data_IF_439711910011
#
_entry.id   IF_439711910011
#
_cell.length_a   1.000
_cell.length_b   1.000
_cell.length_c   1.000
_cell.angle_alpha   90.00
_cell.angle_beta   90.00
_cell.angle_gamma   90.00
#
_symmetry.space_group_name_H-M   'P 1'
#
loop_
_entity.id
_entity.type
_entity.pdbx_description
1 polymer ?
#
# COMPACT_ATOMS: atom_id res chain seq x y z
N UNK A 1 -20.55 6.89 -35.44
CA UNK A 1 -19.47 6.22 -34.51
C UNK A 1 -19.23 5.01 -35.43
N UNK A 2 -19.81 4.03 -35.14
CA UNK A 2 -19.99 2.99 -36.12
C UNK A 2 -18.80 2.69 -36.70
N UNK A 3 -18.38 3.78 -37.96
CA UNK A 3 -17.38 3.48 -39.39
C UNK A 3 -15.91 3.79 -38.33
N UNK A 4 -16.17 4.70 -37.56
CA UNK A 4 -14.54 4.77 -36.37
C UNK A 4 -13.96 3.65 -35.79
N UNK A 5 -14.87 2.83 -35.40
CA UNK A 5 -14.93 1.79 -34.82
C UNK A 5 -14.50 0.32 -35.85
N UNK A 6 -15.42 0.63 -36.90
CA UNK A 6 -14.57 -0.32 -38.20
C UNK A 6 -13.12 -0.18 -38.55
N UNK A 7 -13.15 1.27 -38.19
CA UNK A 7 -11.06 1.88 -38.99
C UNK A 7 -10.50 1.06 -37.82
N UNK A 8 -10.95 1.50 -36.70
CA UNK A 8 -9.69 1.00 -35.65
C UNK A 8 -10.20 -0.36 -35.39
N UNK A 9 -11.28 -1.27 -35.70
CA UNK A 9 -10.71 -2.84 -35.76
C UNK A 9 -9.84 -3.06 -36.71
N UNK A 10 -9.45 -2.18 -37.95
CA UNK A 10 -8.35 -2.11 -39.13
C UNK A 10 -6.81 -2.68 -38.34
N UNK A 11 -7.03 -1.77 -37.26
CA UNK A 11 -5.58 -1.45 -36.50
C UNK A 11 -5.19 -2.45 -35.21
N UNK A 12 -6.45 -3.44 -34.83
CA UNK A 12 -6.69 -4.32 -33.63
C UNK A 12 -5.58 -4.28 -33.39
N UNK A 13 -4.34 -5.39 -33.96
CA UNK A 13 -3.46 -5.55 -32.98
C UNK A 13 -2.94 -4.32 -32.01
N UNK A 14 -2.52 -3.03 -33.23
CA UNK A 14 -1.40 -2.10 -32.05
C UNK A 14 -2.78 -1.78 -31.01
N UNK A 15 -4.22 -1.54 -31.16
CA UNK A 15 -5.31 -0.96 -30.35
C UNK A 15 -4.77 -2.08 -29.55
N UNK A 16 -4.52 -3.43 -29.30
CA UNK A 16 -4.32 -4.22 -27.93
C UNK A 16 -3.69 -4.01 -27.73
N UNK A 17 -1.62 -4.24 -28.11
CA UNK A 17 -0.66 -3.45 -27.31
C UNK A 17 -1.37 -1.86 -26.74
N UNK A 18 -1.94 -1.33 -27.23
CA UNK A 18 -2.25 0.19 -26.61
C UNK A 18 -2.54 0.00 -24.73
N UNK A 19 -3.94 -1.03 -25.15
CA UNK A 19 -4.37 -1.84 -23.98
C UNK A 19 -3.87 -2.31 -22.88
N UNK A 20 -2.67 -3.40 -23.33
CA UNK A 20 -1.96 -3.66 -22.70
C UNK A 20 -1.14 -2.64 -21.79
N UNK A 21 -0.77 -2.29 -22.53
CA UNK A 21 0.20 -0.92 -22.02
C UNK A 21 -0.47 0.14 -20.68
N UNK A 22 -1.98 -0.03 -21.68
CA UNK A 22 -2.64 0.89 -20.15
C UNK A 22 -3.25 0.11 -18.88
N UNK A 23 -3.23 -0.95 -19.01
CA UNK A 23 -3.31 -2.01 -17.52
C UNK A 23 -1.75 -1.82 -17.07
N UNK A 24 -0.48 -1.93 -17.92
CA UNK A 24 0.84 -1.85 -17.08
C UNK A 24 0.65 -0.07 -15.85
N UNK A 25 0.25 0.79 -16.46
CA UNK A 25 0.02 2.44 -16.62
C UNK A 25 -0.97 2.56 -15.63
N UNK A 26 -2.17 1.61 -15.28
CA UNK A 26 -2.97 1.80 -14.09
C UNK A 26 -2.33 1.03 -12.98
N UNK A 27 -1.80 -0.11 -13.20
CA UNK A 27 -1.03 -0.81 -12.33
C UNK A 27 0.25 0.00 -11.76
N UNK A 28 0.69 0.59 -12.27
CA UNK A 28 2.04 1.45 -11.84
C UNK A 28 1.30 2.79 -10.84
N UNK A 29 0.07 3.24 -11.57
CA UNK A 29 -0.62 4.96 -10.88
C UNK A 29 -1.18 4.39 -9.65
N UNK A 30 -1.61 2.93 -9.20
CA UNK A 30 -2.37 2.19 -8.27
C UNK A 30 -1.63 2.20 -7.33
N UNK A 31 -0.11 1.94 -7.61
CA UNK A 31 0.76 1.24 -6.57
C UNK A 31 1.68 1.88 -6.00
N UNK A 32 1.43 3.61 -6.95
CA UNK A 32 2.46 4.44 -6.33
C UNK A 32 2.08 5.25 -4.81
N UNK A 33 0.67 4.94 -4.79
CA UNK A 33 0.50 5.51 -3.21
C UNK A 33 0.74 4.66 -2.09
N UNK A 34 0.26 3.18 -2.24
CA UNK A 34 1.35 2.30 -1.46
C UNK A 34 2.98 2.28 -1.22
N UNK A 35 3.69 2.62 -2.10
CA UNK A 35 4.85 3.24 -1.59
C UNK A 35 4.91 4.23 -1.25
N UNK A 36 4.24 5.51 -0.83
CA UNK A 36 4.70 6.23 -0.37
C UNK A 36 3.54 6.35 1.19
N UNK A 37 2.99 5.13 1.39
CA UNK A 37 2.27 5.18 2.53
C UNK A 37 3.53 4.17 3.27
N UNK A 38 4.24 2.93 2.85
CA UNK A 38 5.28 2.57 3.11
C UNK A 38 6.67 3.66 3.54
N UNK A 39 6.86 4.66 2.73
CA UNK A 39 7.49 5.70 3.25
C UNK A 39 7.58 5.96 4.43
N UNK A 40 6.54 6.60 4.57
CA UNK A 40 5.71 7.34 5.77
C UNK A 40 5.35 6.00 6.54
N UNK A 41 4.83 5.03 6.64
CA UNK A 41 4.61 4.85 7.65
C UNK A 41 5.57 3.90 8.28
N UNK A 42 6.04 2.54 7.32
CA UNK A 42 6.87 2.08 7.82
C UNK A 42 8.62 2.42 8.06
N UNK A 43 9.32 3.65 6.93
CA UNK A 43 9.81 3.81 6.88
C UNK A 43 10.53 5.07 7.71
N UNK A 44 9.36 5.89 8.02
CA UNK A 44 9.63 7.34 9.16
C UNK A 44 8.66 6.70 10.37
N UNK A 45 7.86 6.61 10.20
CA UNK A 45 7.35 6.32 12.10
C UNK A 45 8.07 5.09 12.75
N UNK A 46 7.70 3.89 11.75
CA UNK A 46 8.47 2.50 11.77
C UNK A 46 10.19 2.38 12.32
N UNK A 47 10.42 3.54 11.74
CA UNK A 47 11.91 3.23 11.49
C UNK A 47 12.72 2.08 10.56
N UNK A 48 12.04 2.43 9.40
CA UNK A 48 12.28 1.23 8.40
C UNK A 48 12.24 -0.48 8.74
N UNK A 49 10.98 -1.10 10.00
CA UNK A 49 11.11 -1.68 10.80
C UNK A 49 9.61 -2.72 9.91
N UNK A 50 10.14 -3.89 9.53
CA UNK A 50 8.52 -4.43 8.64
C UNK A 50 7.75 -5.50 9.74
N UNK A 51 8.99 -6.04 10.16
CA UNK A 51 8.85 -7.01 11.48
C UNK A 51 9.54 -7.18 12.86
N UNK A 52 8.19 -7.59 13.84
CA UNK A 52 8.73 -8.22 14.87
C UNK A 52 9.82 -8.78 15.08
N UNK A 53 10.44 -9.21 14.48
CA UNK A 53 11.42 -10.34 14.32
C UNK A 53 12.86 -9.75 13.95
N UNK A 54 13.89 -9.03 15.20
CA UNK A 54 14.35 -8.33 14.91
C UNK A 54 16.04 -8.92 13.90
N UNK A 55 16.79 -8.50 13.08
CA UNK A 55 17.43 -9.10 12.45
C UNK A 55 18.82 -8.98 13.17
N UNK A 56 18.91 -8.22 13.62
CA UNK A 56 20.15 -8.42 15.21
C UNK A 56 19.56 -8.02 16.57
N UNK A 57 19.63 -9.18 17.15
CA UNK A 57 19.34 -8.93 18.60
C UNK A 57 20.50 -8.91 19.48
N UNK A 58 20.62 -8.06 21.04
CA UNK A 58 21.89 -8.38 21.90
C UNK A 58 21.16 -9.69 22.49
N UNK A 59 22.63 -10.23 23.63
CA UNK A 59 21.66 -11.71 23.54
C UNK A 59 20.81 -11.10 25.49
N UNK A 60 21.02 -9.98 25.92
CA UNK A 60 20.01 -9.64 27.33
C UNK A 60 18.51 -9.52 26.79
N UNK A 61 18.40 -8.86 25.13
CA UNK A 61 16.98 -8.55 24.73
C UNK A 61 16.16 -10.06 24.81
N UNK A 62 17.14 -10.99 23.88
CA UNK A 62 16.63 -12.03 23.34
C UNK A 62 16.41 -13.18 24.87
N UNK A 63 17.14 -12.76 26.04
CA UNK A 63 16.78 -13.39 26.90
C UNK A 63 15.36 -13.54 27.60
N UNK A 64 15.59 -11.60 27.58
CA UNK A 64 14.13 -11.22 28.21
C UNK A 64 13.17 -11.69 27.35
N UNK A 65 13.26 -11.80 26.23
CA UNK A 65 11.71 -12.13 25.01
C UNK A 65 11.72 -13.62 25.68
N UNK A 66 12.81 -14.38 25.38
CA UNK A 66 12.83 -15.81 25.69
C UNK A 66 12.00 -16.64 26.88
N UNK A 67 11.92 -15.59 27.79
CA UNK A 67 11.81 -15.42 29.27
C UNK A 67 9.76 -15.36 29.11
N UNK A 68 9.56 -14.60 28.62
CA UNK A 68 8.39 -14.16 28.25
C UNK A 68 7.38 -15.40 27.19
N UNK A 69 8.34 -16.07 26.63
CA UNK A 69 7.92 -16.77 25.61
C UNK A 69 7.25 -18.30 26.07
N UNK A 70 6.80 -19.12 25.45
CA UNK A 70 6.46 -20.87 25.97
C UNK A 70 7.80 -21.70 25.65
N UNK A 71 8.04 -22.46 26.50
CA UNK A 71 9.26 -23.18 26.28
C UNK A 71 9.71 -23.64 24.84
N UNK A 72 8.57 -24.00 24.13
CA UNK A 72 8.94 -24.75 22.59
C UNK A 72 9.44 -23.87 21.88
N UNK A 73 8.48 -22.39 22.34
CA UNK A 73 8.63 -21.30 20.96
C UNK A 73 9.89 -20.42 21.81
N UNK A 74 10.03 -20.47 23.09
CA UNK A 74 11.83 -19.92 23.27
C UNK A 74 12.63 -20.67 22.60
N UNK A 75 12.70 -22.13 22.64
CA UNK A 75 13.80 -23.01 22.08
C UNK A 75 13.81 -22.85 20.88
N UNK A 76 12.55 -22.48 20.05
CA UNK A 76 12.59 -22.32 18.48
C UNK A 76 13.50 -20.77 17.91
N UNK A 77 13.08 -19.72 19.32
CA UNK A 77 13.40 -18.50 18.48
C UNK A 77 15.28 -18.30 19.04
N UNK A 78 15.35 -19.18 20.42
CA UNK A 78 17.04 -18.68 20.62
C UNK A 78 17.73 -19.78 18.72
N UNK A 79 17.03 -20.93 19.08
CA UNK A 79 17.87 -21.77 17.81
C UNK A 79 17.94 -20.70 16.34
N UNK A 80 17.04 -19.50 16.08
CA UNK A 80 16.72 -19.14 14.67
C UNK A 80 17.60 -17.70 15.34
N UNK A 81 18.66 -17.93 15.96
CA UNK A 81 19.99 -17.04 16.00
C UNK A 81 21.06 -17.44 16.25
N UNK A 82 22.26 -16.85 15.72
CA UNK A 82 23.41 -17.43 15.55
C UNK A 82 25.09 -15.98 16.23
N UNK A 83 25.39 -16.47 16.91
CA UNK A 83 26.60 -15.20 17.67
C UNK A 83 26.93 -14.48 16.24
N UNK A 84 27.19 -13.67 15.99
CA UNK A 84 27.96 -12.37 15.06
C UNK A 84 28.63 -11.07 16.05
N UNK A 85 29.49 -11.71 16.94
CA UNK A 85 30.06 -10.76 17.51
C UNK A 85 29.24 -10.41 18.62
N UNK A 86 29.13 -9.07 19.05
CA UNK A 86 28.97 -8.87 20.33
C UNK A 86 26.90 -8.91 20.03
N UNK A 87 26.25 -9.17 19.27
CA UNK A 87 25.30 -9.38 18.92
C UNK A 87 24.78 -10.86 18.27
N UNK A 88 23.34 -10.95 18.60
CA UNK A 88 22.88 -12.32 17.66
C UNK A 88 22.11 -11.54 16.39
N UNK A 89 22.99 -12.93 15.17
CA UNK A 89 22.11 -12.56 13.81
C UNK A 89 20.79 -13.32 13.79
N UNK A 90 19.91 -13.22 13.10
CA UNK A 90 18.54 -14.13 13.03
C UNK A 90 19.32 -14.65 11.16
N UNK A 91 18.82 -15.99 11.05
CA UNK A 91 19.57 -17.31 10.33
C UNK A 91 18.99 -17.06 9.10
N UNK A 92 19.35 -16.77 8.06
CA UNK A 92 19.21 -16.76 6.98
C UNK A 92 18.37 -17.93 6.02
N UNK A 93 18.45 -18.74 6.58
CA UNK A 93 18.14 -20.42 5.80
C UNK A 93 16.53 -20.54 6.99
N UNK A 94 16.12 -19.76 7.49
CA UNK A 94 14.81 -20.14 7.74
C UNK A 94 13.52 -19.87 6.62
N UNK A 95 12.60 -21.51 6.32
CA UNK A 95 11.72 -21.13 5.49
C UNK A 95 10.53 -19.97 6.07
N UNK A 96 9.61 -19.55 4.92
CA UNK A 96 8.95 -18.62 5.45
C UNK A 96 7.82 -19.23 6.71
N UNK A 97 7.55 -20.28 6.40
CA UNK A 97 6.43 -20.70 7.37
C UNK A 97 7.12 -20.55 8.99
N UNK A 98 8.53 -21.14 8.52
CA UNK A 98 9.17 -20.95 10.23
C UNK A 98 9.16 -18.83 11.10
N UNK A 99 9.86 -18.41 9.89
CA UNK A 99 9.91 -17.39 9.85
C UNK A 99 8.44 -16.55 10.11
N UNK A 100 7.50 -16.67 10.05
CA UNK A 100 5.99 -16.14 10.46
C UNK A 100 5.65 -16.76 11.46
N UNK A 101 5.94 -18.48 12.01
CA UNK A 101 5.42 -18.90 13.50
C UNK A 101 6.47 -18.23 14.65
N UNK A 102 7.37 -17.78 13.99
CA UNK A 102 8.48 -17.33 15.09
C UNK A 102 8.19 -15.65 15.00
N UNK A 103 7.85 -14.75 14.09
CA UNK A 103 6.68 -13.80 13.93
C UNK A 103 5.59 -13.31 15.09
N UNK A 104 5.02 -14.72 14.84
CA UNK A 104 3.32 -14.65 15.78
C UNK A 104 4.32 -14.83 17.28
N UNK A 105 4.88 -15.70 17.56
CA UNK A 105 5.48 -15.77 18.98
C UNK A 105 6.14 -15.03 19.49
N UNK A 106 6.87 -14.00 18.85
CA UNK A 106 7.55 -12.65 19.69
C UNK A 106 6.89 -11.71 19.38
N UNK A 107 6.08 -11.62 19.38
CA UNK A 107 4.79 -10.48 19.19
C UNK A 107 4.04 -10.07 20.60
N UNK A 108 3.60 -10.95 21.47
CA UNK A 108 3.65 -10.89 22.47
C UNK A 108 4.49 -10.37 23.44
N UNK A 109 5.56 -11.04 23.52
CA UNK A 109 6.72 -10.73 24.48
C UNK A 109 6.97 -9.09 23.98
N UNK A 110 7.41 -8.72 22.86
CA UNK A 110 7.65 -7.25 22.15
C UNK A 110 6.88 -6.32 22.88
N UNK A 111 5.55 -6.66 22.64
CA UNK A 111 4.73 -5.71 23.51
C UNK A 111 4.65 -5.33 24.86
N UNK A 112 4.99 -6.39 25.40
CA UNK A 112 5.22 -6.95 26.89
C UNK A 112 6.27 -5.89 27.54
N UNK A 113 7.64 -6.23 26.75
CA UNK A 113 9.07 -5.50 27.28
C UNK A 113 8.93 -3.79 26.48
N UNK A 114 8.28 -3.77 25.79
CA UNK A 114 8.02 -2.33 25.41
C UNK A 114 7.15 -1.37 26.32
N UNK A 115 6.28 -2.28 26.56
CA UNK A 115 5.28 -1.22 27.80
C UNK A 115 6.08 -1.19 29.26
N UNK A 116 6.44 -2.53 29.49
CA UNK A 116 7.46 -2.16 30.74
C UNK A 116 8.60 -1.43 30.16
N UNK A 117 9.26 -1.29 29.49
CA UNK A 117 10.44 0.01 28.98
C UNK A 117 9.50 1.40 29.15
N UNK A 118 8.08 1.56 28.47
CA UNK A 118 7.89 2.96 28.63
C UNK A 118 7.02 2.92 29.93
N UNK A 119 6.97 2.22 30.86
CA UNK A 119 6.84 2.44 32.44
C UNK A 119 7.67 2.98 33.22
N UNK A 120 8.97 2.19 32.90
CA UNK A 120 10.17 2.78 33.18
C UNK A 120 10.60 3.59 33.24
N UNK A 121 10.69 4.73 31.76
CA UNK A 121 10.75 5.85 31.21
C UNK A 121 9.94 6.72 32.17
N UNK A 122 8.57 6.67 32.30
CA UNK A 122 7.62 7.37 33.01
C UNK A 122 7.02 7.46 34.38
N UNK A 123 8.40 6.18 35.17
CA UNK A 123 8.33 6.04 36.87
C UNK A 123 9.56 7.03 37.32
N UNK A 124 9.49 7.91 37.92
CA UNK A 124 10.35 8.43 39.24
C UNK A 124 11.52 7.52 39.23
N UNK A 125 12.61 7.77 39.03
CA UNK A 125 13.82 7.31 39.86
C UNK A 125 13.99 7.03 41.53
N UNK A 126 13.70 5.65 41.67
CA UNK A 126 13.23 5.07 43.08
C UNK A 126 11.85 4.59 43.23
N UNK A 127 11.47 4.15 42.34
CA UNK A 127 10.14 3.56 42.94
C UNK A 127 10.01 2.42 41.85
N UNK A 128 10.59 1.43 42.30
CA UNK A 128 10.75 0.09 41.58
C UNK A 128 9.28 -0.88 41.74
N UNK A 129 8.35 -0.39 40.71
CA UNK A 129 7.12 -0.86 40.99
C UNK A 129 7.36 -1.88 39.35
N UNK A 130 7.33 -3.22 39.41
CA UNK A 130 7.47 -4.44 38.29
C UNK A 130 6.77 -4.27 37.40
N UNK A 131 6.46 -4.18 36.26
CA UNK A 131 5.55 -3.50 35.67
C UNK A 131 4.53 -4.78 35.25
N UNK A 132 3.99 -5.66 35.94
CA UNK A 132 2.56 -6.23 35.93
C UNK A 132 1.66 -5.52 35.94
N UNK A 133 1.43 -4.43 37.00
CA UNK A 133 0.41 -3.41 36.86
C UNK A 133 0.02 -2.64 35.15
N UNK A 134 0.99 -2.48 34.27
CA UNK A 134 0.70 -1.73 33.47
C UNK A 134 0.00 -2.40 32.26
N UNK A 135 -0.18 -3.89 32.04
CA UNK A 135 -1.15 -5.01 31.02
C UNK A 135 -2.68 -4.58 32.16
N UNK A 136 -2.70 -4.36 33.82
CA UNK A 136 -4.30 -3.71 33.93
C UNK A 136 -4.45 -2.23 33.86
N UNK A 137 -3.21 -1.31 34.09
CA UNK A 137 -3.39 0.09 33.14
C UNK A 137 -4.45 0.13 31.93
N UNK A 138 -3.80 -0.90 31.14
CA UNK A 138 -4.25 -0.54 29.49
C UNK A 138 -5.83 -1.02 29.56
N UNK A 139 -6.04 -1.74 30.35
CA UNK A 139 -7.47 -2.53 30.50
C UNK A 139 -8.10 -1.15 30.93
N UNK A 140 -7.95 -0.29 31.99
CA UNK A 140 -8.29 1.00 32.25
C UNK A 140 -8.33 2.18 31.36
N UNK A 141 -7.51 2.59 30.73
CA UNK A 141 -7.21 3.31 29.49
C UNK A 141 -7.88 3.17 28.48
N UNK A 142 -7.93 1.81 28.11
CA UNK A 142 -8.80 1.12 26.76
C UNK A 142 -9.90 2.09 27.22
N UNK A 143 -10.76 2.00 28.22
CA UNK A 143 -12.35 2.59 28.75
C UNK A 143 -12.42 4.14 28.61
N UNK A 144 -11.71 4.99 28.94
CA UNK A 144 -11.86 6.11 29.45
C UNK A 144 -10.81 7.16 28.29
N UNK A 145 -11.31 7.31 27.51
CA UNK A 145 -10.32 8.45 26.61
C UNK A 145 -11.15 9.59 26.66
N UNK A 146 -11.55 9.95 27.45
CA UNK A 146 -12.58 11.10 27.46
C UNK A 146 -11.94 12.45 28.71
N UNK A 147 -11.04 11.99 29.00
CA UNK A 147 -10.11 12.70 29.77
C UNK A 147 -9.50 13.64 29.55
N UNK A 148 -9.03 15.31 29.09
CA UNK A 148 -8.37 16.02 28.83
C UNK A 148 -7.36 16.26 29.33
N UNK A 149 -6.71 14.76 30.00
CA UNK A 149 -5.02 15.51 30.76
C UNK A 149 -4.11 15.01 29.73
N UNK A 150 -3.67 15.29 29.14
CA UNK A 150 -2.55 15.23 27.99
C UNK A 150 -1.09 14.92 29.39
N UNK A 151 -1.06 13.72 29.77
CA UNK A 151 0.24 13.27 30.73
C UNK A 151 0.48 13.09 29.34
N UNK A 152 1.80 13.88 29.08
CA UNK A 152 2.80 13.48 28.19
C UNK A 152 4.02 12.57 28.65
N UNK A 153 3.26 11.10 27.59
CA UNK A 153 3.86 10.01 28.02
C UNK A 153 5.61 10.30 27.68
N UNK A 154 6.28 9.63 28.62
CA UNK A 154 8.07 10.26 27.49
C UNK A 154 8.20 8.54 26.91
N UNK A 155 8.89 8.54 25.75
CA UNK A 155 9.03 7.65 25.02
C UNK A 155 9.93 6.58 25.77
N UNK A 156 9.89 5.63 25.81
CA UNK A 156 11.17 4.69 26.34
C UNK A 156 12.41 5.31 25.56
N UNK A 157 13.22 4.98 26.56
CA UNK A 157 14.81 4.80 25.30
C UNK A 157 15.34 3.66 25.44
N UNK A 158 16.41 3.52 24.95
CA UNK A 158 17.57 2.21 24.98
C UNK A 158 18.11 1.96 26.56
N UNK A 159 18.33 2.90 26.88
CA UNK A 159 18.91 2.77 28.75
C UNK A 159 17.83 2.11 29.41
N UNK A 160 15.94 2.60 29.19
CA UNK A 160 15.00 1.82 29.77
C UNK A 160 14.41 0.51 29.75
N UNK A 161 15.10 0.22 28.16
CA UNK A 161 15.34 -1.32 27.44
C UNK A 161 15.74 -2.27 28.14
N UNK A 162 17.22 -1.34 28.63
CA UNK A 162 18.57 -2.14 28.98
C UNK A 162 18.17 -2.48 30.71
N UNK A 163 17.58 -1.44 31.32
CA UNK A 163 17.06 -1.74 32.60
C UNK A 163 16.22 -2.70 32.97
N UNK A 164 15.01 -3.07 32.12
CA UNK A 164 13.68 -3.88 31.81
C UNK A 164 14.28 -5.29 31.66
N UNK A 165 15.29 -5.07 31.16
CA UNK A 165 16.21 -6.97 30.26
C UNK A 165 16.96 -7.22 32.03
N UNK A 166 17.55 -6.35 32.29
CA UNK A 166 18.08 -6.43 33.61
C UNK A 166 17.23 -6.96 34.90
N UNK A 167 15.92 -6.02 35.15
CA UNK A 167 14.84 -6.49 36.16
C UNK A 167 14.04 -8.44 35.44
N UNK A 168 14.15 -8.09 34.59
CA UNK A 168 13.64 -9.63 34.00
C UNK A 168 14.23 -10.80 34.12
N UNK A 169 15.76 -10.51 33.88
CA UNK A 169 16.87 -11.56 34.43
C UNK A 169 17.43 -11.50 35.60
N UNK A 170 16.69 -10.71 36.54
CA UNK A 170 16.70 -10.90 38.27
C UNK A 170 15.43 -11.96 38.78
N UNK A 171 14.32 -11.54 37.93
CA UNK A 171 13.34 -12.40 38.21
C UNK A 171 13.30 -13.68 37.60
N UNK A 172 13.84 -14.14 36.95
CA UNK A 172 13.74 -15.09 36.26
C UNK A 172 15.28 -15.53 37.20
N UNK A 173 15.64 -15.35 38.20
CA UNK A 173 16.67 -15.97 39.27
C UNK A 173 15.68 -16.24 40.68
N UNK A 174 14.52 -15.85 40.70
CA UNK A 174 13.51 -16.25 41.41
C UNK A 174 12.77 -17.17 41.90
N UNK A 175 13.12 -17.93 43.34
CA UNK A 175 12.10 -18.97 43.54
C UNK A 175 11.18 -19.31 43.49
N UNK A 176 10.18 -19.60 42.59
CA UNK A 176 8.84 -19.86 42.75
C UNK A 176 8.55 -19.20 40.72
N UNK A 177 9.35 -18.37 39.85
CA UNK A 177 9.47 -17.77 38.75
C UNK A 177 8.72 -18.87 38.01
N UNK A 178 7.34 -18.90 37.08
CA UNK A 178 7.18 -19.77 36.18
C UNK A 178 6.57 -19.01 35.20
N UNK A 179 7.29 -19.44 33.80
CA UNK A 179 7.22 -19.16 32.46
C UNK A 179 5.48 -19.45 32.10
N UNK A 180 5.49 -20.61 32.40
CA UNK A 180 3.60 -20.73 32.30
C UNK A 180 2.30 -20.03 32.81
N UNK A 181 2.84 -19.51 33.90
CA UNK A 181 2.31 -18.89 34.80
C UNK A 181 2.10 -17.38 34.17
N UNK A 182 3.12 -16.89 33.87
CA UNK A 182 3.03 -15.48 32.79
C UNK A 182 2.69 -15.53 31.88
N UNK A 183 2.79 -16.50 31.01
CA UNK A 183 1.72 -17.03 29.82
C UNK A 183 1.14 -17.03 29.62
N UNK A 184 -0.15 -17.39 30.67
CA UNK A 184 -1.73 -17.68 30.82
C UNK A 184 -1.75 -16.22 31.41
N UNK A 185 -1.23 -15.74 32.23
CA UNK A 185 -1.38 -13.59 32.15
C UNK A 185 -1.46 -12.83 30.66
N UNK A 186 -0.37 -12.95 30.30
CA UNK A 186 -0.33 -12.77 29.12
C UNK A 186 -1.32 -12.80 28.10
N UNK A 187 -1.54 -14.39 27.75
CA UNK A 187 -2.57 -14.93 26.96
C UNK A 187 -4.23 -14.33 27.55
N UNK A 188 -4.58 -14.72 28.79
CA UNK A 188 -5.61 -14.04 29.14
C UNK A 188 -5.88 -12.47 29.34
N UNK A 189 -5.44 -11.63 29.44
CA UNK A 189 -5.14 -9.92 29.23
C UNK A 189 -4.91 -10.13 27.76
N UNK A 190 -4.33 -10.42 26.51
CA UNK A 190 -4.60 -9.93 25.44
C UNK A 190 -5.96 -10.76 25.05
N UNK A 191 -6.76 -11.56 25.27
CA UNK A 191 -7.21 -12.34 24.65
C UNK A 191 -8.86 -11.69 25.20
N UNK A 192 -8.72 -10.77 25.96
CA UNK A 192 -9.79 -9.62 26.68
C UNK A 192 -9.99 -8.65 25.93
N UNK A 193 -9.08 -8.02 24.72
CA UNK A 193 -9.17 -6.65 23.96
C UNK A 193 -9.78 -7.31 22.94
N UNK A 194 -9.85 -6.29 22.53
CA UNK A 194 -10.60 -5.72 21.23
C UNK A 194 -9.97 -5.71 20.05
N UNK A 195 -10.18 -6.30 18.38
CA UNK A 195 -9.61 -6.65 17.87
C UNK A 195 -8.45 -5.32 17.01
N UNK A 196 -9.45 -4.09 17.58
CA UNK A 196 -8.62 -2.47 17.21
C UNK A 196 -7.65 -2.56 18.29
N UNK A 197 -8.03 -2.95 19.43
CA UNK A 197 -6.13 -2.71 20.30
C UNK A 197 -5.55 -3.52 19.78
N UNK A 198 -5.25 -4.75 19.54
CA UNK A 198 -4.32 -5.71 19.25
C UNK A 198 -3.89 -5.35 18.30
N UNK A 199 -4.46 -4.46 17.15
CA UNK A 199 -3.54 -4.06 15.96
C UNK A 199 -2.82 -3.18 16.61
N UNK A 200 -3.78 -2.11 17.34
CA UNK A 200 -2.44 -1.02 17.74
C UNK A 200 -0.81 -1.73 18.27
N UNK A 201 -1.44 -2.72 19.41
CA UNK A 201 -0.36 -3.32 19.73
C UNK A 201 0.65 -3.50 19.30
N UNK A 202 0.50 -4.60 18.34
CA UNK A 202 1.02 -5.01 16.79
C UNK A 202 2.16 -3.88 16.83
N UNK A 203 1.91 -2.68 16.71
CA UNK A 203 2.93 -1.42 15.94
C UNK A 203 3.36 -1.71 17.11
N UNK A 204 3.12 -1.48 18.14
CA UNK A 204 4.35 -1.46 19.46
C UNK A 204 5.60 -2.46 19.08
N UNK A 205 4.90 -3.58 19.03
CA UNK A 205 6.29 -4.73 18.99
C UNK A 205 7.31 -4.04 18.16
N UNK A 206 6.76 -3.64 17.16
CA UNK A 206 7.71 -3.12 15.77
C UNK A 206 9.13 -1.86 16.51
N UNK A 207 8.22 -1.29 17.47
CA UNK A 207 8.99 0.08 18.32
C UNK A 207 9.97 -1.18 19.67
N UNK A 208 9.43 -1.69 19.78
CA UNK A 208 10.30 -2.80 20.80
C UNK A 208 11.59 -2.86 19.84
N UNK A 209 11.40 -3.41 18.50
CA UNK A 209 12.83 -3.68 17.23
C UNK A 209 13.62 -2.45 17.21
N UNK A 210 12.65 -1.28 17.62
CA UNK A 210 13.45 0.11 17.15
C UNK A 210 14.42 0.27 18.17
N UNK A 211 13.87 0.18 19.44
CA UNK A 211 14.50 0.56 20.64
C UNK A 211 15.79 -0.38 20.45
N UNK A 212 15.69 -1.33 19.67
CA UNK A 212 16.67 -2.61 20.42
C UNK A 212 17.93 -2.38 19.14
N UNK A 213 16.79 -1.52 17.92
CA UNK A 213 18.80 -1.69 17.20
C UNK A 213 18.73 0.31 17.48
N UNK A 214 18.18 0.85 18.30
CA UNK A 214 18.77 1.86 18.82
C UNK A 214 19.67 1.90 19.97
N UNK A 215 19.49 0.94 20.90
CA UNK A 215 20.40 0.00 21.67
C UNK A 215 21.82 -0.03 20.69
N UNK A 216 21.58 -0.93 20.04
CA UNK A 216 23.03 -1.41 18.97
C UNK A 216 23.96 -0.43 18.54
N UNK A 217 22.98 1.12 18.37
CA UNK A 217 23.40 2.05 17.25
C UNK A 217 23.96 1.99 15.85
N UNK A 218 22.35 1.04 14.99
CA UNK A 218 22.50 0.91 14.00
C UNK A 218 20.71 0.80 13.59
N UNK A 219 19.82 1.84 14.39
CA UNK A 219 18.80 1.98 13.82
C UNK A 219 18.79 3.13 12.57
N UNK A 220 19.59 4.20 12.94
CA UNK A 220 19.63 5.06 11.61
C UNK A 220 20.26 4.70 10.45
N UNK A 221 21.22 3.45 10.21
CA UNK A 221 21.52 3.04 8.90
C UNK A 221 20.31 2.05 8.34
N UNK A 222 19.73 0.85 9.39
CA UNK A 222 18.35 0.32 9.26
C UNK A 222 17.34 1.35 8.56
N UNK A 223 16.96 2.37 9.22
CA UNK A 223 15.82 3.43 8.73
C UNK A 223 16.24 3.87 7.45
N UNK A 224 17.32 4.69 7.22
CA UNK A 224 18.27 5.09 5.84
C UNK A 224 18.33 3.89 4.70
N UNK A 225 18.11 2.46 4.77
CA UNK A 225 18.63 1.32 4.32
C UNK A 225 17.30 1.22 3.38
N UNK A 226 16.06 1.11 4.54
CA UNK A 226 14.79 0.77 3.99
C UNK A 226 14.25 1.63 3.19
N UNK A 227 14.70 3.12 3.59
CA UNK A 227 14.24 4.00 2.71
C UNK A 227 14.77 4.53 1.16
N UNK A 228 16.17 4.36 1.70
CA UNK A 228 16.69 3.85 -0.60
C UNK A 228 16.17 2.77 -1.20
N UNK A 229 15.73 1.44 -0.20
CA UNK A 229 15.26 0.90 -1.24
C UNK A 229 13.55 1.14 -1.70
N UNK A 230 12.97 1.36 -0.62
CA UNK A 230 11.57 1.52 -0.92
C UNK A 230 11.51 2.85 -2.15
N UNK A 231 12.41 3.68 -1.88
CA UNK A 231 12.68 5.51 -2.66
C UNK A 231 13.24 4.69 -3.85
N UNK A 232 13.70 4.00 -4.13
CA UNK A 232 14.42 3.21 -5.24
C UNK A 232 13.59 2.89 -5.90
N UNK A 233 12.51 1.58 -5.56
CA UNK A 233 11.70 0.72 -6.03
C UNK A 233 10.36 1.97 -6.39
N UNK A 234 9.87 3.09 -5.64
CA UNK A 234 9.27 4.30 -6.49
C UNK A 234 9.61 4.85 -7.70
N UNK A 235 10.97 5.20 -7.32
CA UNK A 235 11.27 5.46 -8.97
C UNK A 235 11.47 4.94 -9.86
N UNK A 236 11.69 3.85 -9.98
CA UNK A 236 11.77 2.84 -11.15
C UNK A 236 10.65 2.36 -11.17
N UNK A 237 9.40 2.47 -10.07
CA UNK A 237 8.19 2.48 -10.79
C UNK A 237 7.23 3.96 -11.91
N UNK A 238 7.70 4.61 -10.84
CA UNK A 238 7.84 6.32 -12.06
C UNK A 238 8.37 6.25 -12.79
N UNK A 239 9.66 5.79 -13.29
CA UNK A 239 10.30 5.45 -14.71
C UNK A 239 9.44 4.78 -15.63
N UNK A 240 9.35 3.80 -15.30
CA UNK A 240 8.10 2.97 -16.16
C UNK A 240 7.18 3.20 -16.26
N UNK A 241 6.07 4.24 -15.67
CA UNK A 241 4.95 4.59 -16.04
C UNK A 241 5.37 5.56 -17.31
N UNK A 242 6.36 6.73 -17.06
CA UNK A 242 6.37 7.62 -17.92
C UNK A 242 6.91 6.96 -18.84
N UNK A 243 7.64 5.90 -18.95
CA UNK A 243 8.47 4.81 -20.57
C UNK A 243 6.99 4.77 -21.29
N UNK A 244 5.96 4.09 -20.84
CA UNK A 244 4.59 3.44 -20.62
C UNK A 244 3.61 4.37 -21.20
N UNK A 245 3.90 5.56 -20.38
CA UNK A 245 2.59 6.98 -20.79
C UNK A 245 3.00 7.08 -22.69
N UNK A 246 4.46 7.82 -22.74
CA UNK A 246 5.12 7.93 -23.75
C UNK A 246 4.85 6.71 -24.84
N UNK A 247 5.18 5.52 -24.71
CA UNK A 247 4.74 4.65 -25.45
C UNK A 247 3.46 4.52 -26.00
N UNK A 248 2.58 4.76 -25.08
CA UNK A 248 0.80 4.92 -25.24
C UNK A 248 0.65 5.60 -26.40
N UNK A 249 1.05 6.96 -25.59
CA UNK A 249 1.16 8.04 -26.95
C UNK A 249 1.47 8.31 -27.62
N UNK A 250 2.99 7.90 -28.60
CA UNK A 250 3.38 7.48 -29.45
C UNK A 250 2.34 6.46 -30.45
N UNK A 251 1.77 4.93 -30.08
CA UNK A 251 1.44 4.40 -30.65
C UNK A 251 0.07 4.90 -31.00
N UNK A 252 -1.03 5.43 -30.12
CA UNK A 252 -2.01 6.07 -30.51
C UNK A 252 -1.88 7.09 -31.47
N UNK A 253 -1.10 7.91 -31.29
CA UNK A 253 -0.66 9.33 -32.61
C UNK A 253 -0.69 8.30 -33.61
N UNK A 254 0.19 7.22 -33.86
CA UNK A 254 0.48 6.47 -34.85
C UNK A 254 -0.83 5.72 -35.54
N UNK A 255 -1.65 4.92 -34.33
CA UNK A 255 -3.01 4.60 -35.21
C UNK A 255 -3.51 5.91 -35.49
N UNK A 256 -3.76 6.92 -35.21
CA UNK A 256 -4.75 8.05 -35.38
C UNK A 256 -4.52 8.69 -36.98
N UNK A 257 -3.29 8.72 -37.01
CA UNK A 257 -2.30 9.48 -38.00
C UNK A 257 -2.76 8.09 -39.61
N UNK A 258 -2.60 6.94 -39.37
CA UNK A 258 -2.71 5.77 -40.08
C UNK A 258 -4.33 5.93 -40.04
N UNK A 259 -5.25 5.95 -39.36
CA UNK A 259 -6.97 6.15 -39.51
C UNK A 259 -7.14 7.67 -40.71
N UNK A 260 -6.74 8.67 -40.15
CA UNK A 260 -6.32 9.56 -41.07
C UNK A 260 -5.67 9.76 -42.51
N UNK A 261 -5.04 9.14 -42.40
CA UNK A 261 -4.65 8.73 -44.39
C UNK A 261 -5.42 7.56 -44.61
N UNK A 262 -6.35 6.77 -44.24
CA UNK A 262 -6.70 6.06 -45.07
C UNK A 262 -8.27 6.75 -45.09
N UNK A 263 -8.87 7.61 -44.27
CA UNK A 263 -10.24 8.30 -44.43
C UNK A 263 -9.89 9.02 -45.61
N UNK A 264 -8.85 10.12 -45.41
CA UNK A 264 -8.00 11.18 -46.80
C UNK A 264 -8.62 10.33 -48.47
N UNK A 265 -7.58 9.13 -48.40
CA UNK A 265 -7.49 8.06 -49.47
C UNK A 265 -9.30 7.82 -49.65
N UNK A 266 -9.72 7.45 -48.96
CA UNK A 266 -11.23 7.12 -49.03
C UNK A 266 -12.24 8.30 -49.78
N UNK A 267 -12.17 9.48 -49.36
CA UNK A 267 -13.04 10.71 -49.72
C UNK A 267 -12.21 10.96 -50.56
N UNK A 268 -11.24 11.23 -51.18
CA UNK A 268 -10.31 11.74 -52.29
C UNK A 268 -11.14 10.45 -53.50
N UNK A 269 -10.70 9.09 -53.56
CA UNK A 269 -11.54 8.11 -54.36
C UNK A 269 -12.74 8.21 -54.13
N UNK A 270 -13.99 8.55 -53.61
CA UNK A 270 -15.38 9.00 -53.55
C UNK A 270 -15.22 10.18 -54.43
N UNK A 271 -14.60 11.07 -54.14
CA UNK A 271 -14.47 12.77 -54.71
C UNK A 271 -14.24 12.33 -56.43
N UNK A 272 -13.42 11.46 -56.81
CA UNK A 272 -12.94 11.54 -58.43
C UNK A 272 -14.20 10.64 -58.86
N UNK A 273 -14.89 9.87 -58.40
CA UNK A 273 -15.94 9.08 -58.94
C UNK A 273 -17.22 9.83 -59.20
N UNK A 274 -17.32 11.22 -58.77
CA UNK A 274 -18.38 11.81 -58.50
C UNK A 274 -19.02 11.86 -59.99
N UNK A 275 -20.40 12.11 -60.53
CA UNK A 275 -20.77 12.63 -61.95
C UNK A 275 -21.12 13.89 -61.70
N UNK A 276 -20.87 15.24 -62.61
CA UNK A 276 -21.25 16.04 -62.95
C UNK A 276 -22.19 16.88 -61.80
N UNK A 277 -23.37 15.86 -62.29
CA UNK A 277 -24.53 16.58 -60.88
C UNK A 277 -24.32 15.87 -59.65
N UNK A 278 -23.56 15.42 -59.04
CA UNK A 278 -22.74 15.41 -57.91
C UNK A 278 -22.32 16.06 -57.35
N UNK A 279 -21.31 16.84 -58.47
CA UNK A 279 -20.23 17.44 -58.14
C UNK A 279 -21.16 19.00 -57.84
N UNK A 280 -22.17 19.29 -58.62
CA UNK A 280 -23.08 20.47 -58.32
C UNK A 280 -23.24 20.40 -57.48
N UNK A 281 -24.12 19.59 -56.36
CA UNK A 281 -24.74 19.32 -55.04
C UNK A 281 -23.53 19.93 -54.13
N UNK A 282 -22.38 19.73 -54.24
CA UNK A 282 -21.42 20.20 -53.01
C UNK A 282 -20.53 21.67 -53.23
N UNK A 283 -20.33 22.31 -52.77
CA UNK A 283 -19.49 23.25 -52.86
C UNK A 283 -18.48 22.66 -52.90
N UNK A 284 -16.75 23.45 -53.44
CA UNK A 284 -15.35 22.85 -53.27
C UNK A 284 -14.82 23.24 -52.11
N UNK A 285 -15.39 24.47 -51.61
CA UNK A 285 -15.39 24.97 -49.73
C UNK A 285 -16.07 23.70 -48.69
N UNK A 286 -16.88 23.14 -49.25
CA UNK A 286 -17.61 22.37 -48.22
C UNK A 286 -16.55 21.07 -48.60
N UNK A 287 -16.22 20.45 -49.61
CA UNK A 287 -15.23 19.00 -49.79
C UNK A 287 -14.02 19.73 -49.44
N UNK A 288 -13.23 20.59 -49.28
CA UNK A 288 -11.54 20.87 -48.78
C UNK A 288 -11.83 20.98 -47.17
N UNK A 289 -13.19 21.27 -46.73
CA UNK A 289 -13.23 21.39 -45.08
C UNK A 289 -13.50 20.24 -45.05
N UNK A 290 -13.92 19.23 -45.13
CA UNK A 290 -14.21 17.68 -45.29
C UNK A 290 -13.22 16.80 -45.17
N UNK A 291 -11.97 16.91 -46.13
CA UNK A 291 -10.96 16.51 -46.56
C UNK A 291 -9.89 16.82 -45.51
N UNK A 292 -9.76 17.93 -45.00
CA UNK A 292 -8.80 18.56 -44.42
C UNK A 292 -9.40 18.70 -42.19
N UNK A 293 -10.18 19.54 -42.15
CA UNK A 293 -10.68 19.81 -40.64
C UNK A 293 -11.56 18.70 -40.11
N UNK A 294 -12.43 18.56 -40.46
CA UNK A 294 -13.43 16.92 -40.35
C UNK A 294 -12.62 15.77 -40.23
N UNK A 295 -11.89 15.43 -40.80
CA UNK A 295 -10.92 14.01 -40.91
C UNK A 295 -9.12 14.69 -39.60
N UNK A 296 -9.06 16.14 -39.61
CA UNK A 296 -8.30 16.07 -38.36
C UNK A 296 -8.70 16.17 -37.19
N UNK A 297 -10.35 16.49 -36.97
CA UNK A 297 -11.16 16.00 -35.73
C UNK A 297 -11.25 14.81 -35.66
N UNK A 298 -11.48 13.95 -36.51
CA UNK A 298 -11.67 12.47 -36.42
C UNK A 298 -10.49 11.70 -36.03
N UNK A 299 -8.97 12.44 -36.38
CA UNK A 299 -7.52 11.75 -35.73
C UNK A 299 -7.77 12.48 -34.36
N UNK A 300 -8.03 13.47 -33.90
CA UNK A 300 -8.40 13.42 -32.64
C UNK A 300 -9.40 12.82 -31.61
N UNK A 301 -10.01 12.77 -32.17
CA UNK A 301 -11.11 11.82 -31.73
C UNK A 301 -10.31 10.56 -31.07
N UNK A 302 -9.62 10.01 -31.97
CA UNK A 302 -9.70 8.42 -32.36
C UNK A 302 -8.40 8.39 -30.67
N UNK A 303 -7.43 9.91 -30.97
CA UNK A 303 -6.12 9.60 -29.78
C UNK A 303 -7.01 9.93 -28.61
N UNK A 304 -7.88 10.45 -28.42
CA UNK A 304 -8.33 10.70 -27.16
C UNK A 304 -9.50 9.69 -26.57
N UNK A 305 -10.49 8.74 -27.75
CA UNK A 305 -10.69 7.56 -27.34
C UNK A 305 -9.67 6.34 -27.04
N UNK A 306 -8.47 6.31 -27.76
CA UNK A 306 -7.71 5.36 -27.42
C UNK A 306 -6.94 5.37 -26.31
N UNK A 307 -6.78 6.84 -25.37
CA UNK A 307 -5.49 7.12 -24.40
C UNK A 307 -6.95 7.80 -23.30
N UNK A 308 -7.66 7.99 -23.43
CA UNK A 308 -8.48 8.71 -22.21
C UNK A 308 -9.81 7.59 -21.95
N UNK A 309 -10.34 7.51 -22.93
CA UNK A 309 -11.82 6.86 -22.53
C UNK A 309 -11.63 5.27 -22.58
N UNK A 310 -10.20 5.02 -23.12
CA UNK A 310 -10.23 3.28 -22.63
C UNK A 310 -9.43 3.32 -21.37
N UNK A 311 -8.65 3.97 -20.69
CA UNK A 311 -7.82 4.51 -19.35
C UNK A 311 -8.99 4.19 -18.52
N UNK A 312 -9.90 5.12 -18.49
CA UNK A 312 -10.98 5.74 -17.11
C UNK A 312 -11.62 4.43 -16.58
N UNK A 313 -11.91 3.20 -17.18
CA UNK A 313 -12.79 2.03 -16.90
C UNK A 313 -11.52 1.33 -16.45
N UNK A 314 -10.34 1.25 -16.80
CA UNK A 314 -8.81 -0.05 -16.29
C UNK A 314 -8.91 0.71 -15.13
N UNK A 315 -8.84 1.78 -14.72
CA UNK A 315 -8.22 2.65 -13.75
C UNK A 315 -9.15 2.80 -12.49
N UNK A 316 -10.92 2.70 -13.23
CA UNK A 316 -11.88 2.98 -12.37
C UNK A 316 -12.34 1.24 -11.36
N UNK A 317 -12.18 0.28 -12.59
CA UNK A 317 -12.13 -0.80 -11.89
C UNK A 317 -11.04 -1.21 -10.73
N UNK A 318 -9.76 -1.06 -11.59
CA UNK A 318 -8.68 -1.50 -10.92
C UNK A 318 -8.52 -0.58 -9.04
N UNK A 319 -8.86 0.74 -9.49
CA UNK A 319 -8.97 1.11 -8.01
C UNK A 319 -9.95 0.52 -7.08
N UNK A 320 -11.14 0.56 -7.39
CA UNK A 320 -12.16 -0.37 -6.38
C UNK A 320 -11.33 -1.71 -6.12
N UNK A 321 -10.90 -2.48 -6.89
CA UNK A 321 -10.91 -3.50 -6.73
C UNK A 321 -9.26 -3.42 -5.53
N UNK A 322 -8.78 -2.56 -5.93
CA UNK A 322 -7.65 -2.19 -4.63
C UNK A 322 -7.85 -1.90 -3.45
N UNK A 323 -8.77 -1.43 -3.78
CA UNK A 323 -9.73 -0.44 -2.08
C UNK A 323 -10.41 -1.62 -1.27
N UNK A 324 -11.05 -2.83 -2.24
CA UNK A 324 -11.46 -3.94 -1.43
C UNK A 324 -10.31 -4.84 -0.83
N UNK A 325 -9.25 -4.85 -1.40
CA UNK A 325 -8.11 -5.69 -0.85
C UNK A 325 -7.66 -4.95 0.38
N UNK A 326 -7.80 -3.84 0.58
CA UNK A 326 -6.65 -3.21 1.84
C UNK A 326 -7.34 -2.87 2.63
N UNK A 327 -8.79 -2.58 2.85
CA UNK A 327 -9.38 -2.63 4.35
C UNK A 327 -10.44 -2.81 4.18
N UNK A 328 -11.36 -3.39 5.17
CA UNK A 328 -13.05 -3.79 5.31
C UNK A 328 -13.77 -2.67 5.57
N UNK A 329 -13.12 -1.74 6.40
CA UNK A 329 -14.69 -0.54 6.61
C UNK A 329 -14.49 0.27 6.27
N UNK A 330 -13.19 1.17 5.79
CA UNK A 330 -13.61 2.08 4.63
C UNK A 330 -14.03 2.25 3.04
N UNK A 331 -13.42 0.45 2.75
CA UNK A 331 -13.44 0.26 1.23
C UNK A 331 -15.40 0.23 1.21
N UNK A 332 -16.06 0.19 1.63
CA UNK A 332 -17.41 0.57 1.33
C UNK A 332 -17.88 1.80 1.47
N UNK A 333 -17.39 2.52 2.10
CA UNK A 333 -17.77 3.56 2.09
C UNK A 333 -17.40 4.29 0.50
N UNK A 334 -15.98 4.07 -0.08
CA UNK A 334 -15.44 4.71 -1.19
C UNK A 334 -16.39 3.82 -2.22
N UNK A 335 -16.76 2.49 -2.31
CA UNK A 335 -17.40 1.76 -3.28
C UNK A 335 -19.14 2.83 -3.34
N UNK A 336 -19.33 3.18 -1.83
CA UNK A 336 -20.66 3.72 -2.20
C UNK A 336 -20.49 4.86 -3.09
N UNK A 337 -19.66 5.88 -2.65
CA UNK A 337 -19.10 7.03 -2.96
C UNK A 337 -19.04 7.14 -4.94
N UNK A 338 -18.18 5.63 -5.26
CA UNK A 338 -18.14 5.79 -6.94
C UNK A 338 -19.40 5.07 -7.04
N UNK A 339 -19.98 4.81 -6.83
CA UNK A 339 -21.57 4.40 -7.15
C UNK A 339 -22.35 5.10 -7.47
N UNK A 340 -22.62 6.51 -6.26
CA UNK A 340 -23.43 7.21 -6.58
C UNK A 340 -22.87 8.33 -7.62
N UNK A 341 -21.72 8.72 -7.61
CA UNK A 341 -20.92 9.38 -8.64
C UNK A 341 -20.99 8.76 -10.52
N UNK A 342 -21.34 7.70 -10.52
CA UNK A 342 -21.99 6.85 -11.83
C UNK A 342 -23.00 7.19 -12.01
N UNK A 343 -23.92 6.88 -10.77
CA UNK A 343 -25.29 7.02 -11.23
C UNK A 343 -25.89 8.27 -11.40
N UNK A 344 -24.68 9.47 -10.92
CA UNK A 344 -25.58 11.17 -11.48
C UNK A 344 -25.01 11.45 -12.35
N UNK A 345 -23.77 10.61 -13.25
CA UNK A 345 -23.33 10.86 -14.56
C UNK A 345 -24.10 10.25 -15.18
N UNK A 346 -24.40 8.84 -15.02
CA UNK A 346 -25.27 8.07 -15.92
C UNK A 346 -26.57 8.76 -16.39
N UNK A 347 -27.51 8.89 -15.19
CA UNK A 347 -28.99 9.27 -15.33
C UNK A 347 -28.98 10.68 -16.33
N UNK A 348 -28.23 11.31 -16.58
CA UNK A 348 -28.70 12.81 -17.00
C UNK A 348 -28.43 12.22 -18.49
N UNK A 349 -27.16 11.78 -18.40
CA UNK A 349 -26.89 10.94 -20.02
C UNK A 349 -27.92 10.00 -20.73
N UNK A 350 -28.12 9.24 -20.17
CA UNK A 350 -29.55 8.19 -20.29
C UNK A 350 -30.86 8.88 -20.73
N UNK A 351 -30.91 10.15 -20.02
CA UNK A 351 -32.21 10.83 -19.90
C UNK A 351 -31.85 11.54 -21.27
N UNK A 352 -30.91 12.25 -21.55
CA UNK A 352 -30.68 13.41 -22.97
C UNK A 352 -30.56 12.28 -23.74
N UNK A 353 -29.97 11.32 -23.83
CA UNK A 353 -29.98 10.13 -25.11
C UNK A 353 -30.90 9.72 -25.48
N UNK A 354 -32.54 9.64 -24.27
CA UNK A 354 -34.14 9.41 -24.71
C UNK A 354 -34.83 10.36 -25.44
N UNK A 355 -34.53 11.88 -25.14
CA UNK A 355 -35.09 12.63 -25.60
C UNK A 355 -34.37 13.25 -27.09
N UNK A 356 -33.04 12.65 -27.37
CA UNK A 356 -32.35 12.71 -28.90
C UNK A 356 -33.22 11.83 -29.71
N UNK A 357 -33.48 10.48 -29.46
CA UNK A 357 -33.63 9.52 -29.66
C UNK A 357 -35.39 9.73 -30.38
N UNK A 358 -36.11 10.47 -29.56
CA UNK A 358 -37.89 10.86 -29.43
C UNK A 358 -38.54 11.84 -30.51
N UNK A 359 -36.78 12.72 -31.01
CA UNK A 359 -36.75 13.79 -32.17
C UNK A 359 -36.62 13.23 -33.17
N UNK A 360 -36.27 12.11 -33.58
CA UNK A 360 -35.85 11.48 -34.77
C UNK A 360 -37.30 10.46 -35.35
N UNK A 361 -37.78 10.10 -34.53
CA UNK A 361 -39.28 9.64 -35.07
C UNK A 361 -40.24 11.05 -35.15
#
# INVERSE_FOLDING_TARGET
MTKIFKQLARHWAVCLVVFALLFVQAYCDLSLPDYTSKIVDTGIQQGGIESPLPATVRQSTLDALSLLMREEDAAAFQNAYTADGDVLRLRTDLTADERTALEDAVTTPDIVLYLAATQAANTPAGQTGMGMTGLADLQASGADRNTDTETETVAPTAEDLDTVCGQFAAMSQMPGFSRDAVQQQLTGAIGQLDDTVVENLKSQALLLVGLEYEAQGIAHAVQMHYLYKVGGQMLALTLLMVAVSIAVGFLASRVSAAIGRDLRRETFSSVIHFSNAEIENFSTASLITRTTNDIQQVQFVCVMLLRMVAYAPILGIGGVLHVIGSSSGLSWIIVLDVAILLLLILLPSIKKGREVAFKED
#
